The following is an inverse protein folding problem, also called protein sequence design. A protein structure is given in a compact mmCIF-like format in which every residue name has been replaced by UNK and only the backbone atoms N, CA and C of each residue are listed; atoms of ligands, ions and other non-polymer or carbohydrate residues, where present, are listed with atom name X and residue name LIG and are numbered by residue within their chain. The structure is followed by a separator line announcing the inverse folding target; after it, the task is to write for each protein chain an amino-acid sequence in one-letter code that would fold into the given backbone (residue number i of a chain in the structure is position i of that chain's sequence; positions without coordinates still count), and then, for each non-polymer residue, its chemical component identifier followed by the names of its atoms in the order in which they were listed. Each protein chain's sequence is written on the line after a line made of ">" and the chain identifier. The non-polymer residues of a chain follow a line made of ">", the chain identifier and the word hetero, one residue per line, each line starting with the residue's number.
data_IF_373297410898
#
_entry.id   IF_373297410898
#
_cell.length_a   1.000
_cell.length_b   1.000
_cell.length_c   1.000
_cell.angle_alpha   90.00
_cell.angle_beta   90.00
_cell.angle_gamma   90.00
#
_symmetry.space_group_name_H-M   'P 1'
#
loop_
_entity.id
_entity.type
_entity.pdbx_description
1 polymer ?
#
# COMPACT_ATOMS: atom_id res chain seq x y z
N UNK A 1 -32.17 9.56 -34.71
CA UNK A 1 -31.31 10.56 -34.44
C UNK A 1 -30.95 10.48 -33.13
N UNK A 2 -29.69 9.87 -32.89
CA UNK A 2 -29.82 9.10 -31.38
C UNK A 2 -28.15 10.27 -31.50
N UNK A 3 -28.07 10.93 -30.48
CA UNK A 3 -26.38 11.33 -30.05
C UNK A 3 -26.69 10.70 -28.59
N UNK A 4 -25.66 9.04 -28.93
CA UNK A 4 -24.47 9.03 -27.70
C UNK A 4 -23.81 10.41 -27.13
N UNK A 5 -23.65 10.72 -26.12
CA UNK A 5 -23.00 11.53 -25.83
C UNK A 5 -21.72 10.75 -25.17
N UNK A 6 -20.71 10.58 -25.45
CA UNK A 6 -20.07 9.45 -24.79
C UNK A 6 -19.58 10.02 -23.24
N UNK A 7 -19.71 9.09 -22.61
CA UNK A 7 -19.07 9.64 -21.44
C UNK A 7 -17.44 9.04 -21.44
N UNK A 8 -17.02 10.07 -21.62
CA UNK A 8 -15.37 9.96 -21.99
C UNK A 8 -14.84 9.03 -20.25
N UNK A 9 -14.55 7.83 -20.81
CA UNK A 9 -13.78 7.38 -19.69
C UNK A 9 -12.44 7.77 -18.88
N UNK A 10 -12.85 8.44 -17.85
CA UNK A 10 -11.96 9.64 -17.19
C UNK A 10 -10.58 8.08 -16.99
N UNK A 11 -9.51 8.10 -17.22
CA UNK A 11 -8.87 6.96 -16.85
C UNK A 11 -8.24 7.33 -15.16
N UNK A 12 -8.74 6.86 -14.18
CA UNK A 12 -9.03 6.67 -13.16
C UNK A 12 -7.45 6.64 -12.73
N UNK A 13 -6.15 7.20 -12.86
CA UNK A 13 -5.11 7.17 -12.12
C UNK A 13 -5.33 6.59 -10.74
N UNK A 14 -5.04 5.28 -10.66
CA UNK A 14 -5.46 4.90 -9.20
C UNK A 14 -4.70 5.35 -8.59
N UNK A 15 -4.58 6.68 -7.81
CA UNK A 15 -4.09 7.20 -6.56
C UNK A 15 -4.67 5.80 -5.86
N UNK A 16 -3.97 4.73 -4.84
CA UNK A 16 -4.30 4.07 -4.11
C UNK A 16 -3.99 4.80 -2.64
N UNK A 17 -5.13 5.48 -2.20
CA UNK A 17 -4.95 6.01 -0.63
C UNK A 17 -4.78 4.64 0.11
N UNK A 18 -4.08 4.73 1.18
CA UNK A 18 -3.98 3.46 2.34
C UNK A 18 -4.81 2.62 2.88
N UNK A 19 -6.19 3.50 2.58
CA UNK A 19 -7.72 2.89 2.68
C UNK A 19 -7.59 1.86 1.96
N UNK A 20 -7.29 1.84 0.78
CA UNK A 20 -7.53 0.48 -0.16
C UNK A 20 -6.43 -0.24 -0.15
N UNK A 21 -5.18 0.03 0.75
CA UNK A 21 -4.46 -0.69 0.49
C UNK A 21 -3.97 -1.77 2.00
N UNK A 22 -3.81 -3.30 1.86
CA UNK A 22 -3.65 -4.31 2.95
C UNK A 22 -2.01 -4.02 2.97
N UNK A 23 -1.46 -3.88 4.02
CA UNK A 23 0.02 -4.15 4.80
C UNK A 23 0.11 -4.95 5.83
N UNK A 24 0.77 -5.77 5.52
CA UNK A 24 1.16 -6.91 6.51
C UNK A 24 2.79 -7.71 5.90
N UNK A 25 3.27 -8.32 7.14
CA UNK A 25 4.84 -8.84 7.16
C UNK A 25 4.67 -10.04 7.89
N UNK A 26 5.67 -11.21 7.63
CA UNK A 26 5.47 -12.39 7.81
C UNK A 26 7.07 -12.42 8.77
N UNK A 27 7.15 -13.85 9.19
CA UNK A 27 7.87 -14.67 9.80
C UNK A 27 9.37 -15.02 9.03
N UNK A 28 8.88 -14.77 7.49
CA UNK A 28 9.76 -15.04 6.36
C UNK A 28 10.68 -13.43 6.14
N UNK A 29 10.79 -12.87 6.97
CA UNK A 29 11.00 -11.66 6.46
C UNK A 29 10.71 -10.36 5.12
N UNK A 30 9.57 -11.00 5.11
CA UNK A 30 8.75 -10.06 3.44
C UNK A 30 7.97 -9.26 4.92
N UNK A 31 7.74 -7.98 3.82
CA UNK A 31 6.88 -6.73 3.88
C UNK A 31 5.93 -6.40 2.27
N UNK A 32 4.83 -6.57 2.55
CA UNK A 32 3.48 -6.25 1.35
C UNK A 32 2.65 -5.69 1.62
N UNK A 33 2.10 -4.89 0.06
CA UNK A 33 1.50 -4.46 0.26
C UNK A 33 0.18 -5.33 -0.95
N UNK A 34 -1.22 -5.60 -0.43
CA UNK A 34 -2.51 -5.82 -1.47
C UNK A 34 -3.17 -5.14 -1.71
N UNK A 35 -3.74 -4.69 -2.87
CA UNK A 35 -5.43 -4.57 -3.21
C UNK A 35 -6.12 -4.67 -1.79
N UNK A 36 -6.94 -3.95 -1.13
CA UNK A 36 -7.52 -4.37 -0.11
C UNK A 36 -9.03 -4.91 -0.56
N UNK A 37 -9.42 -4.69 -2.05
CA UNK A 37 -10.00 -5.26 -2.59
C UNK A 37 -10.46 -6.42 -3.19
N UNK A 38 -9.53 -7.11 -3.66
CA UNK A 38 -9.09 -8.06 -4.68
C UNK A 38 -8.33 -8.81 -3.78
N UNK A 39 -7.16 -8.28 -2.94
CA UNK A 39 -6.58 -9.22 -2.29
C UNK A 39 -5.10 -9.58 -3.25
N UNK A 40 -5.27 -8.88 -4.46
CA UNK A 40 -3.96 -8.55 -5.47
C UNK A 40 -2.75 -8.66 -4.69
N UNK A 41 -1.41 -9.16 -4.99
CA UNK A 41 -0.16 -8.86 -4.43
C UNK A 41 0.49 -7.27 -5.59
N UNK A 42 -0.37 -6.32 -4.97
CA UNK A 42 0.86 -5.09 -5.53
C UNK A 42 2.25 -4.66 -5.11
N UNK A 43 2.71 -5.46 -3.91
CA UNK A 43 4.11 -5.16 -4.14
C UNK A 43 4.52 -6.05 -2.74
N UNK A 44 5.89 -6.38 -2.92
CA UNK A 44 6.53 -7.42 -1.95
C UNK A 44 8.13 -6.67 -1.90
N UNK A 45 8.68 -6.36 -0.17
CA UNK A 45 9.79 -6.42 -0.27
C UNK A 45 10.58 -7.26 0.56
N UNK A 46 11.90 -8.02 0.81
CA UNK A 46 12.45 -8.50 1.72
C UNK A 46 12.89 -7.15 2.77
N UNK A 47 12.72 -7.13 3.75
CA UNK A 47 13.32 -6.36 5.15
C UNK A 47 14.41 -6.81 6.04
N UNK A 48 14.59 -8.48 5.43
CA UNK A 48 15.70 -8.59 6.36
C UNK A 48 15.39 -9.49 8.11
N UNK A 49 14.50 -9.60 8.63
CA UNK A 49 13.65 -9.84 9.81
C UNK A 49 12.43 -9.49 9.98
N UNK A 50 12.58 -11.18 10.90
CA UNK A 50 10.94 -11.47 11.12
C UNK A 50 10.41 -10.26 11.64
N UNK A 51 9.02 -10.21 11.06
CA UNK A 51 7.93 -9.17 11.34
C UNK A 51 6.66 -9.36 12.76
N UNK A 52 7.05 -9.32 13.89
CA UNK A 52 6.49 -9.45 15.02
C UNK A 52 5.28 -8.76 15.30
N UNK A 53 5.18 -7.72 14.83
CA UNK A 53 4.08 -6.82 15.37
C UNK A 53 3.58 -6.57 13.85
N UNK A 54 2.31 -5.81 13.88
CA UNK A 54 1.43 -5.41 12.66
C UNK A 54 2.03 -3.81 12.22
N UNK A 55 2.05 -3.40 10.78
CA UNK A 55 2.23 -2.39 10.71
C UNK A 55 1.85 -1.25 11.06
N UNK A 56 1.70 0.33 11.05
CA UNK A 56 1.37 1.04 11.55
C UNK A 56 1.24 2.20 10.27
N UNK A 57 -0.01 3.07 10.17
CA UNK A 57 -0.13 4.42 8.91
C UNK A 57 0.06 5.23 9.93
N UNK A 58 0.83 6.45 9.33
CA UNK A 58 0.68 7.71 9.30
C UNK A 58 1.02 8.97 8.65
N UNK A 59 0.66 10.42 8.80
CA UNK A 59 1.38 10.96 7.90
C UNK A 59 1.82 11.97 8.49
N UNK A 60 2.86 12.73 7.91
CA UNK A 60 3.68 13.63 8.24
C UNK A 60 3.80 14.88 6.94
N UNK A 61 3.29 16.01 7.41
CA UNK A 61 3.20 17.34 6.53
C UNK A 61 2.42 17.16 5.04
N UNK A 62 1.09 16.12 5.24
CA UNK A 62 0.40 15.95 4.23
C UNK A 62 0.69 14.40 3.42
N UNK A 63 1.99 13.75 3.68
CA UNK A 63 2.31 12.60 3.29
C UNK A 63 1.88 11.23 4.11
N UNK A 64 1.50 10.36 3.48
CA UNK A 64 1.55 8.65 4.24
C UNK A 64 2.76 8.34 4.02
N UNK A 65 2.30 7.59 5.44
CA UNK A 65 3.65 6.58 5.31
C UNK A 65 3.15 5.29 6.47
N UNK A 66 4.48 4.32 6.34
CA UNK A 66 3.68 3.08 6.66
C UNK A 66 4.97 2.62 7.35
N UNK A 67 5.10 2.50 8.84
CA UNK A 67 6.31 1.70 9.90
C UNK A 67 6.16 0.39 9.89
N UNK A 68 6.91 -0.21 10.15
CA UNK A 68 7.26 -1.87 10.75
C UNK A 68 8.62 -2.24 10.94
N UNK A 69 7.98 -2.73 12.61
CA UNK A 69 9.44 -3.24 12.69
C UNK A 69 9.49 -4.26 12.71
N UNK A 70 10.91 -4.85 11.88
CA UNK A 70 11.53 -6.41 11.56
C UNK A 70 12.69 -6.17 12.35
N UNK A 71 13.20 -7.62 12.80
CA UNK A 71 14.36 -7.89 13.70
C UNK A 71 14.56 -6.62 14.36
N UNK A 72 15.86 -6.19 14.37
CA UNK A 72 16.41 -4.84 15.35
C UNK A 72 16.09 -3.62 14.61
N UNK A 73 15.24 -3.60 13.25
CA UNK A 73 14.79 -2.36 12.45
C UNK A 73 14.13 -2.13 12.56
N UNK A 74 13.98 -0.49 12.18
CA UNK A 74 12.54 -0.08 12.13
C UNK A 74 12.34 0.46 10.54
N UNK A 75 11.84 -0.19 9.25
CA UNK A 75 11.70 0.32 8.48
C UNK A 75 10.19 0.83 8.34
N UNK A 76 10.68 2.34 7.29
CA UNK A 76 9.35 3.86 6.93
C UNK A 76 9.71 3.50 5.69
N UNK A 77 7.79 3.20 4.86
CA UNK A 77 8.34 3.27 3.66
C UNK A 77 6.99 4.97 3.42
N UNK A 78 7.15 5.80 2.30
CA UNK A 78 6.25 6.92 1.84
C UNK A 78 5.37 6.58 0.67
N UNK A 79 4.51 6.45 0.62
CA UNK A 79 4.08 6.64 -0.53
C UNK A 79 3.83 7.36 -1.66
N UNK A 80 3.38 7.13 -2.47
CA UNK A 80 3.88 7.63 -3.96
C UNK A 80 2.30 7.99 -4.05
N UNK A 81 2.09 9.82 -4.54
CA UNK A 81 0.54 10.25 -4.76
C UNK A 81 0.76 9.83 -6.35
#
# INVERSE_FOLDING_TARGET
>A
MGRDSGVRREERRAEMAVSDLVFAGGREGYFFALDARTGELLWKGNIGGQVSAGPMSYAVNGRQHVAIAAGSALFVYALRQ
#
